data_IF_033772931245
#
_entry.id   IF_033772931245
#
_cell.length_a   1.000
_cell.length_b   1.000
_cell.length_c   1.000
_cell.angle_alpha   90.00
_cell.angle_beta   90.00
_cell.angle_gamma   90.00
#
_symmetry.space_group_name_H-M   'P 1'
#
loop_
_entity.id
_entity.type
_entity.pdbx_description
1 polymer ?
#
# COMPACT_ATOMS: atom_id res chain seq x y z
N UNK A 1 -4.13 6.11 6.38
CA UNK A 1 -5.51 5.96 5.58
C UNK A 1 -5.50 6.88 4.38
N UNK A 2 -4.36 6.96 3.68
CA UNK A 2 -4.83 6.94 1.80
C UNK A 2 -4.60 6.05 1.13
N UNK A 3 -3.44 4.87 1.91
CA UNK A 3 -3.48 3.57 1.52
C UNK A 3 -4.53 2.83 1.71
N UNK A 4 -5.53 3.14 2.73
CA UNK A 4 -6.49 2.40 3.28
C UNK A 4 -8.06 2.48 2.25
N UNK A 5 -8.11 4.05 1.91
CA UNK A 5 -9.08 4.17 1.13
C UNK A 5 -8.81 3.74 -0.49
N UNK A 6 -7.64 4.01 -0.86
CA UNK A 6 -6.90 3.03 -1.83
C UNK A 6 -7.47 2.18 -2.09
N UNK A 7 -6.85 1.26 -1.19
CA UNK A 7 -7.41 -0.35 -1.33
C UNK A 7 -9.28 -0.56 -1.14
N UNK A 8 -9.24 -0.13 -0.48
CA UNK A 8 -11.26 -0.42 -0.22
C UNK A 8 -11.95 0.31 -1.28
N UNK A 9 -11.77 0.89 -2.06
CA UNK A 9 -12.02 1.42 -3.64
C UNK A 9 -11.95 0.57 -4.72
N UNK A 10 -10.40 0.01 -4.44
CA UNK A 10 -10.20 -0.97 -5.56
C UNK A 10 -10.74 -2.33 -5.51
N UNK A 11 -10.64 -3.01 -3.61
CA UNK A 11 -11.46 -4.08 -3.77
C UNK A 11 -12.99 -3.88 -3.91
N UNK A 12 -13.71 -2.81 -4.03
CA UNK A 12 -14.64 -2.48 -4.42
C UNK A 12 -14.64 -2.59 -5.68
N UNK A 13 -14.43 -2.05 -6.51
CA UNK A 13 -14.18 -2.31 -8.14
C UNK A 13 -14.38 -3.67 -8.57
N UNK A 14 -13.49 -4.39 -7.30
CA UNK A 14 -13.25 -5.65 -7.92
C UNK A 14 -12.11 -6.34 -8.92
N UNK A 15 -11.74 -6.98 -9.17
CA UNK A 15 -10.68 -7.82 -10.18
C UNK A 15 -8.94 -7.23 -9.61
N UNK A 16 -8.65 -6.40 -8.62
CA UNK A 16 -7.78 -6.16 -7.83
C UNK A 16 -7.46 -6.77 -6.80
N UNK A 17 -6.09 -7.11 -6.25
CA UNK A 17 -5.57 -7.08 -6.02
C UNK A 17 -4.14 -6.66 -4.96
N UNK A 18 -4.41 -6.36 -3.67
CA UNK A 18 -2.85 -5.63 -3.45
C UNK A 18 -2.05 -6.47 -3.10
N UNK A 19 -0.33 -5.85 -3.64
CA UNK A 19 0.59 -6.76 -3.86
C UNK A 19 1.45 -6.36 -2.75
N UNK A 20 1.39 -4.90 -2.58
CA UNK A 20 2.37 -4.11 -1.57
C UNK A 20 2.11 -2.43 -1.42
N UNK A 21 2.03 -2.46 0.00
CA UNK A 21 1.96 -0.87 0.14
C UNK A 21 3.02 -0.61 0.84
N UNK A 22 3.00 1.28 1.01
CA UNK A 22 4.53 1.86 1.82
C UNK A 22 3.82 2.73 2.32
N UNK A 23 4.18 2.71 3.78
CA UNK A 23 3.34 3.62 4.64
C UNK A 23 4.41 4.16 6.04
N UNK A 24 4.99 5.19 6.20
CA UNK A 24 5.84 5.88 6.76
C UNK A 24 5.25 5.96 8.30
N UNK A 25 4.30 6.16 8.81
CA UNK A 25 3.25 6.39 10.05
C UNK A 25 3.48 4.93 10.41
N UNK A 26 3.91 4.33 11.52
CA UNK A 26 3.71 3.23 12.18
C UNK A 26 1.99 3.12 12.49
N UNK A 27 1.61 4.19 13.42
CA UNK A 27 -0.10 3.96 13.29
C UNK A 27 -1.09 3.46 12.80
N UNK A 28 -0.70 4.53 11.52
CA UNK A 28 -1.42 4.04 10.36
C UNK A 28 -1.04 2.82 9.39
N UNK A 29 0.26 2.19 9.49
CA UNK A 29 0.49 0.79 9.14
C UNK A 29 -0.09 -0.16 9.99
N UNK A 30 -0.11 0.28 11.27
CA UNK A 30 -0.56 -0.97 11.74
C UNK A 30 -2.29 -0.65 11.99
N UNK A 31 -3.00 0.20 11.59
CA UNK A 31 -4.00 0.26 11.48
C UNK A 31 -4.72 -0.45 10.09
N UNK A 32 -3.87 0.06 9.46
CA UNK A 32 -3.77 -0.69 7.75
C UNK A 32 -4.25 -2.27 7.88
N UNK A 33 -3.06 -3.21 8.52
CA UNK A 33 -3.00 -4.38 8.38
C UNK A 33 -3.84 -5.46 9.55
N UNK A 34 -4.70 -4.19 10.64
CA UNK A 34 -5.76 -4.61 11.41
C UNK A 34 -7.09 -4.90 10.61
N UNK A 35 -7.50 -4.34 9.22
CA UNK A 35 -8.26 -4.09 8.57
C UNK A 35 -8.58 -4.62 7.69
N UNK A 36 -7.05 -4.84 7.08
CA UNK A 36 -6.97 -5.97 5.73
C UNK A 36 -6.27 -7.48 5.72
N UNK A 37 -6.02 -8.09 5.11
CA UNK A 37 -5.21 -8.97 4.73
C UNK A 37 -4.38 -9.07 3.75
N UNK A 38 -3.53 -8.79 5.08
CA UNK A 38 -1.61 -7.89 4.19
C UNK A 38 -0.69 -9.71 4.08
N UNK A 39 -1.26 -10.77 4.62
CA UNK A 39 -0.37 -11.69 3.95
C UNK A 39 0.01 -11.82 2.79
N UNK A 40 1.77 -11.71 2.53
CA UNK A 40 2.41 -12.07 1.24
C UNK A 40 2.83 -10.31 0.45
N UNK A 41 2.12 -9.43 1.14
CA UNK A 41 2.12 -8.21 0.66
C UNK A 41 3.62 -7.65 0.69
N UNK A 42 4.75 -7.11 -0.17
CA UNK A 42 5.50 -6.12 -0.43
C UNK A 42 5.29 -5.49 0.81
N UNK A 43 6.12 -4.85 1.62
CA UNK A 43 5.92 -3.27 2.71
C UNK A 43 7.59 -2.97 2.62
N UNK A 44 7.27 -1.39 2.76
CA UNK A 44 8.75 -0.48 3.04
C UNK A 44 7.87 0.82 3.50
N UNK A 45 8.82 0.73 4.65
CA UNK A 45 8.31 1.85 5.59
C UNK A 45 8.66 3.09 5.06
N UNK A 46 9.63 3.66 4.09
CA UNK A 46 10.26 4.46 3.72
C UNK A 46 10.45 4.73 2.61
N UNK A 47 10.10 5.84 1.55
CA UNK A 47 9.62 5.93 -0.17
C UNK A 47 11.05 5.76 -0.63
N UNK A 48 12.34 7.03 0.19
CA UNK A 48 13.22 7.02 -0.23
C UNK A 48 13.98 5.50 -0.27
N UNK A 49 13.73 4.56 0.64
CA UNK A 49 14.80 3.13 0.60
C UNK A 49 14.08 1.97 -0.21
N UNK A 50 13.49 2.43 -1.38
CA UNK A 50 12.81 1.50 -1.98
C UNK A 50 13.42 1.40 -2.87
N UNK A 51 14.10 -0.22 -2.97
CA UNK A 51 15.15 -0.87 -3.62
C UNK A 51 13.94 -1.61 -5.15
N UNK A 52 13.74 -0.71 -6.31
CA UNK A 52 12.79 -1.13 -7.31
C UNK A 52 13.24 -2.69 -7.95
N UNK A 53 14.04 -3.10 -7.95
CA UNK A 53 14.60 -4.44 -8.46
C UNK A 53 13.99 -5.49 -7.35
N UNK A 54 13.27 -4.99 -5.99
CA UNK A 54 12.98 -6.27 -4.95
C UNK A 54 11.01 -5.66 -4.90
N UNK A 55 10.82 -4.71 -5.44
CA UNK A 55 9.44 -3.97 -5.88
C UNK A 55 8.60 -5.87 -6.77
N UNK A 56 7.38 -6.28 -5.97
CA UNK A 56 6.67 -7.40 -7.24
C UNK A 56 6.43 -6.45 -8.47
N UNK A 57 6.13 -7.16 -9.38
CA UNK A 57 4.78 -6.71 -10.60
C UNK A 57 3.96 -6.44 -9.75
N UNK A 58 3.71 -4.97 -10.91
CA UNK A 58 2.02 -4.40 -10.48
C UNK A 58 1.70 -3.67 -12.01
N UNK A 59 0.58 -3.79 -12.25
CA UNK A 59 -0.46 -3.10 -13.12
C UNK A 59 -0.77 -1.79 -12.68
N UNK A 60 -1.46 -1.32 -11.42
CA UNK A 60 -1.76 -0.23 -11.08
C UNK A 60 -1.10 0.04 -10.06
N UNK A 61 -0.35 1.74 -9.81
CA UNK A 61 -0.08 2.67 -9.01
C UNK A 61 -0.63 3.46 -7.93
N UNK A 62 -1.05 3.10 -6.74
CA UNK A 62 -2.08 4.23 -6.07
C UNK A 62 -1.27 5.20 -5.46
N UNK A 63 -0.84 6.39 -5.27
CA UNK A 63 0.07 7.14 -4.26
C UNK A 63 -0.65 8.56 -4.36
N UNK A 64 -1.21 8.69 -2.90
CA UNK A 64 -1.36 10.15 -2.44
C UNK A 64 0.05 10.55 -1.93
N UNK A 65 0.45 11.57 -2.29
CA UNK A 65 1.94 12.05 -1.69
C UNK A 65 1.63 13.67 -1.32
N UNK A 66 1.75 13.83 -0.24
CA UNK A 66 1.56 15.14 0.51
C UNK A 66 2.17 16.68 -0.47
N UNK A 67 0.65 17.34 -0.99
CA UNK A 67 1.20 17.93 -1.52
C UNK A 67 1.77 19.44 -1.80
N UNK A 68 2.30 19.66 -0.74
CA UNK A 68 3.81 20.23 -0.21
C UNK A 68 3.22 21.97 -0.32
#
# INVERSE_FOLDING_TARGET
>A
MESEDSEKGLHRAGGFTCVGHCEADAYADHNYRVLFDTEGEWFCNDARNIETERMPDFDLLCAGFPCQ
#
